data_IF_105168540597
#
_entry.id   IF_105168540597
#
_cell.length_a   1.000
_cell.length_b   1.000
_cell.length_c   1.000
_cell.angle_alpha   90.00
_cell.angle_beta   90.00
_cell.angle_gamma   90.00
#
_symmetry.space_group_name_H-M   'P 1'
#
loop_
_entity.id
_entity.type
_entity.pdbx_description
1 polymer ?
#
# COMPACT_ATOMS: atom_id res chain seq x y z
N UNK A 1 -12.11 -15.40 -28.04
CA UNK A 1 -11.69 -14.64 -27.00
C UNK A 1 -11.37 -15.44 -25.82
N UNK A 2 -9.63 -15.42 -25.75
CA UNK A 2 -9.45 -16.67 -24.77
C UNK A 2 -10.15 -16.60 -23.10
N UNK A 3 -9.93 -17.84 -22.31
CA UNK A 3 -10.54 -17.19 -20.56
C UNK A 3 -10.16 -16.58 -20.43
N UNK A 4 -10.47 -15.52 -18.97
CA UNK A 4 -10.05 -14.64 -18.26
C UNK A 4 -9.64 -15.43 -17.34
N UNK A 5 -8.33 -15.51 -17.15
CA UNK A 5 -7.92 -16.74 -15.78
C UNK A 5 -7.55 -15.99 -14.60
N UNK A 6 -7.15 -14.37 -14.80
CA UNK A 6 -6.96 -13.26 -13.74
C UNK A 6 -7.80 -12.11 -13.58
N UNK A 7 -8.18 -11.35 -12.73
CA UNK A 7 -8.59 -9.61 -12.65
C UNK A 7 -7.44 -9.13 -11.85
N UNK A 8 -7.09 -7.93 -12.66
CA UNK A 8 -6.58 -7.46 -11.69
C UNK A 8 -6.97 -6.40 -11.03
N UNK A 9 -6.96 -5.88 -9.44
CA UNK A 9 -7.36 -3.95 -9.70
C UNK A 9 -5.82 -3.56 -8.97
N UNK A 10 -6.11 -2.12 -8.93
CA UNK A 10 -5.29 -1.42 -8.71
C UNK A 10 -5.82 -0.23 -8.02
N UNK A 11 -5.29 0.41 -6.86
CA UNK A 11 -5.66 1.84 -6.77
C UNK A 11 -7.60 2.49 -6.79
N UNK A 12 -7.87 0.95 -5.82
CA UNK A 12 -9.19 1.06 -5.70
C UNK A 12 -9.69 2.46 -4.08
N UNK A 13 -8.64 2.89 -3.46
CA UNK A 13 -9.06 3.56 -2.61
C UNK A 13 -10.22 3.87 -1.77
N UNK A 14 -10.94 1.98 -1.51
CA UNK A 14 -12.05 2.34 -0.63
C UNK A 14 -11.78 2.40 0.66
N UNK A 15 -12.86 3.69 0.79
CA UNK A 15 -13.01 4.36 2.42
C UNK A 15 -12.60 5.92 1.66
N UNK A 16 -11.98 6.02 0.99
CA UNK A 16 -11.27 7.46 0.56
C UNK A 16 -13.03 8.50 -0.02
N UNK A 17 -12.92 9.61 0.35
CA UNK A 17 -14.08 10.52 0.10
C UNK A 17 -14.25 10.87 -1.58
N UNK A 18 -12.94 11.04 -1.96
CA UNK A 18 -12.55 11.32 -3.74
C UNK A 18 -12.61 9.97 -4.40
N UNK A 19 -12.70 8.61 -3.68
CA UNK A 19 -12.71 7.34 -4.47
C UNK A 19 -13.97 7.08 -5.00
N UNK A 20 -14.39 7.00 -6.43
CA UNK A 20 -15.50 6.40 -7.27
C UNK A 20 -16.00 5.60 -6.63
N UNK A 21 -15.00 4.36 -6.14
CA UNK A 21 -16.26 3.50 -5.73
C UNK A 21 -15.86 2.93 -4.14
N UNK A 22 -16.00 4.33 -3.63
CA UNK A 22 -16.76 4.02 -2.29
C UNK A 22 -17.82 5.21 -2.58
N UNK A 23 -18.85 4.86 -1.78
CA UNK A 23 -20.48 5.73 -1.46
C UNK A 23 -20.12 6.54 -0.81
N UNK A 24 -20.54 7.84 -1.10
CA UNK A 24 -20.86 8.80 0.24
C UNK A 24 -22.39 8.87 0.20
N UNK A 25 -22.79 9.58 1.36
CA UNK A 25 -23.65 10.19 2.22
C UNK A 25 -24.67 11.41 1.02
N UNK A 26 -25.81 11.67 0.96
CA UNK A 26 -25.88 12.39 -0.56
C UNK A 26 -25.60 14.41 0.25
N UNK A 27 -25.01 14.33 -0.91
CA UNK A 27 -24.68 15.95 -0.60
C UNK A 27 -23.88 16.01 0.55
N UNK A 28 -22.27 15.10 0.59
CA UNK A 28 -21.58 14.85 1.87
C UNK A 28 -20.44 14.46 1.55
N UNK A 29 -19.60 14.72 1.76
CA UNK A 29 -18.23 14.28 1.84
C UNK A 29 -18.16 12.67 2.41
N UNK A 30 -19.11 12.56 3.41
CA UNK A 30 -18.76 11.33 4.64
C UNK A 30 -19.26 9.76 3.61
N UNK A 31 -18.34 9.22 4.31
CA UNK A 31 -18.78 7.87 3.81
C UNK A 31 -19.99 7.50 3.81
N UNK A 32 -20.87 7.09 3.19
CA UNK A 32 -21.95 5.81 3.46
C UNK A 32 -21.61 4.39 3.22
N UNK A 33 -21.28 3.50 3.82
CA UNK A 33 -20.59 2.20 4.02
C UNK A 33 -21.76 1.27 4.18
N UNK A 34 -22.90 1.79 4.06
CA UNK A 34 -24.08 0.35 4.43
C UNK A 34 -24.51 0.08 2.94
N UNK A 35 -23.58 0.92 1.84
CA UNK A 35 -24.39 0.32 0.36
C UNK A 35 -22.99 0.74 -0.38
N UNK A 36 -23.16 -0.09 -1.56
CA UNK A 36 -21.83 0.19 -2.49
C UNK A 36 -22.50 1.21 -3.65
N UNK A 37 -21.04 1.88 -4.04
CA UNK A 37 -21.47 3.29 -4.89
C UNK A 37 -22.40 2.56 -6.13
N UNK A 38 -22.74 3.66 -6.83
CA UNK A 38 -22.95 3.17 -8.50
C UNK A 38 -22.28 2.72 -9.25
N UNK A 39 -21.38 3.18 -9.06
CA UNK A 39 -19.99 3.38 -10.07
C UNK A 39 -19.65 1.89 -9.86
N UNK A 40 -19.31 1.14 -8.53
CA UNK A 40 -18.92 -0.25 -8.19
C UNK A 40 -19.87 -1.09 -8.54
N UNK A 41 -21.15 -0.68 -8.97
CA UNK A 41 -22.09 -1.59 -8.96
C UNK A 41 -21.51 -2.34 -10.71
N UNK A 42 -21.70 -0.77 -11.27
CA UNK A 42 -21.48 -0.95 -12.82
C UNK A 42 -20.49 -1.53 -13.15
N UNK A 43 -19.09 -1.31 -12.91
CA UNK A 43 -17.83 -2.01 -12.45
C UNK A 43 -18.45 -3.17 -12.53
N UNK A 44 -18.26 -4.10 -11.77
CA UNK A 44 -18.89 -5.44 -10.92
C UNK A 44 -19.95 -6.48 -12.35
N UNK A 45 -20.96 -4.92 -12.72
CA UNK A 45 -21.93 -6.00 -13.65
C UNK A 45 -21.00 -6.08 -15.33
N UNK A 46 -19.99 -4.98 -15.89
CA UNK A 46 -19.35 -5.23 -16.72
C UNK A 46 -18.04 -6.12 -16.26
N UNK A 47 -17.73 -6.33 -15.00
CA UNK A 47 -16.67 -7.24 -14.94
C UNK A 47 -18.06 -9.13 -15.63
N UNK A 48 -19.03 -8.95 -14.49
CA UNK A 48 -19.81 -10.12 -15.02
C UNK A 48 -19.89 -10.64 -16.18
N UNK A 49 -20.44 -9.71 -17.71
CA UNK A 49 -20.34 -9.77 -18.60
C UNK A 49 -19.49 -10.33 -19.50
N UNK A 50 -17.63 -9.82 -18.89
CA UNK A 50 -16.41 -10.01 -19.66
C UNK A 50 -16.60 -11.59 -19.19
N UNK A 51 -16.68 -12.04 -17.76
CA UNK A 51 -16.18 -13.61 -17.25
C UNK A 51 -17.29 -14.66 -17.55
N UNK A 52 -18.34 -13.75 -17.69
CA UNK A 52 -19.90 -14.75 -18.57
C UNK A 52 -19.04 -15.48 -19.57
N UNK A 53 -17.93 -14.83 -20.41
CA UNK A 53 -17.84 -15.24 -21.91
C UNK A 53 -16.69 -16.44 -21.85
N UNK A 54 -15.99 -16.30 -20.62
CA UNK A 54 -15.06 -17.73 -20.38
C UNK A 54 -16.09 -19.33 -20.39
N UNK A 55 -15.18 -20.24 -21.48
CA UNK A 55 -15.72 -21.36 -21.73
C UNK A 55 -15.75 -22.43 -20.81
N UNK A 56 -14.32 -22.30 -19.90
CA UNK A 56 -14.09 -23.45 -18.56
C UNK A 56 -15.09 -22.77 -17.60
N UNK A 57 -15.87 -23.32 -16.55
CA UNK A 57 -16.42 -23.31 -15.57
C UNK A 57 -15.24 -22.72 -14.27
N UNK A 58 -13.90 -22.36 -14.58
CA UNK A 58 -12.82 -22.10 -13.86
C UNK A 58 -13.31 -20.95 -13.62
N UNK A 59 -13.58 -20.16 -12.49
CA UNK A 59 -13.43 -18.86 -11.98
C UNK A 59 -12.04 -18.32 -12.08
N UNK A 60 -12.18 -16.68 -12.72
CA UNK A 60 -11.11 -16.02 -12.65
C UNK A 60 -10.29 -15.74 -10.98
N UNK A 61 -9.06 -15.97 -11.06
CA UNK A 61 -8.37 -15.75 -9.70
C UNK A 61 -8.70 -13.79 -9.66
N UNK A 62 -8.97 -13.27 -8.83
CA UNK A 62 -9.13 -12.16 -8.50
C UNK A 62 -7.82 -11.35 -7.57
N UNK A 63 -7.34 -10.55 -8.07
CA UNK A 63 -5.91 -10.14 -7.64
C UNK A 63 -6.40 -8.15 -7.50
N UNK A 64 -5.42 -8.11 -5.82
CA UNK A 64 -6.30 -7.20 -5.18
C UNK A 64 -4.04 -6.25 -5.22
N UNK A 65 -3.85 -5.42 -6.39
CA UNK A 65 -2.62 -4.89 -6.58
C UNK A 65 -2.42 -3.64 -5.83
N UNK A 66 -2.23 -3.58 -4.83
CA UNK A 66 -2.03 -2.27 -4.25
C UNK A 66 -3.30 -0.84 -4.12
N UNK A 67 -3.21 -0.41 -2.58
CA UNK A 67 -3.89 0.54 -2.41
C UNK A 67 -5.16 0.70 -2.80
N UNK A 68 -6.01 -0.44 -2.01
CA UNK A 68 -7.22 -1.24 -2.74
C UNK A 68 -7.80 -0.56 -1.53
N UNK A 69 -7.59 -0.79 -0.35
CA UNK A 69 -8.44 -0.03 1.16
C UNK A 69 -7.44 1.53 1.13
N UNK A 70 -8.73 2.25 1.73
CA UNK A 70 -7.60 3.83 2.14
C UNK A 70 -7.24 3.59 3.21
N UNK A 71 -6.17 2.46 3.82
CA UNK A 71 -5.83 2.61 5.32
C UNK A 71 -4.59 4.15 5.65
N UNK A 72 -4.13 4.65 5.00
CA UNK A 72 -3.81 5.87 5.50
C UNK A 72 -4.61 7.22 5.84
N UNK A 73 -6.06 7.49 5.20
CA UNK A 73 -6.40 8.71 5.51
C UNK A 73 -8.36 8.58 6.22
N UNK A 74 -8.46 7.44 5.47
CA UNK A 74 -9.61 7.40 6.65
C UNK A 74 -9.42 6.47 7.79
N UNK A 75 -10.69 5.94 8.46
CA UNK A 75 -10.54 4.95 9.53
C UNK A 75 -10.88 3.55 9.05
N UNK A 76 -10.40 3.26 9.91
CA UNK A 76 -10.31 1.26 9.29
C UNK A 76 -11.35 0.66 9.05
N UNK A 77 -12.28 1.19 9.90
CA UNK A 77 -13.47 0.57 9.99
C UNK A 77 -14.42 1.39 8.60
N UNK A 78 -14.00 2.41 8.23
CA UNK A 78 -14.79 2.65 7.17
C UNK A 78 -14.37 2.52 5.42
N UNK A 79 -13.08 2.07 5.60
CA UNK A 79 -12.28 0.99 4.66
C UNK A 79 -12.84 0.21 4.40
N UNK A 80 -12.73 -0.63 5.56
CA UNK A 80 -13.23 -2.22 5.88
C UNK A 80 -14.16 -2.79 5.52
N UNK A 81 -15.66 -1.52 5.93
CA UNK A 81 -17.05 -1.41 6.00
C UNK A 81 -17.00 -1.42 4.15
N UNK A 82 -16.62 -0.37 3.92
CA UNK A 82 -16.56 -0.27 1.58
C UNK A 82 -16.06 -1.45 1.00
N UNK A 83 -14.51 -2.08 1.93
CA UNK A 83 -14.39 -2.92 1.13
C UNK A 83 -14.89 -4.39 0.82
N UNK A 84 -15.96 -4.35 2.36
CA UNK A 84 -17.07 -5.31 2.32
C UNK A 84 -18.44 -5.23 1.23
N UNK A 85 -18.47 -4.15 0.86
CA UNK A 85 -19.21 -3.81 -0.57
C UNK A 85 -19.15 -4.42 -1.50
N UNK A 86 -17.58 -4.17 -2.19
CA UNK A 86 -17.21 -4.83 -3.06
C UNK A 86 -16.94 -6.46 -2.79
N UNK A 87 -16.48 -7.01 -1.83
CA UNK A 87 -16.55 -8.34 -1.97
C UNK A 87 -18.27 -8.71 -1.54
N UNK A 88 -19.01 -7.98 -1.75
CA UNK A 88 -20.63 -8.78 -1.54
C UNK A 88 -21.15 -8.62 -2.81
N UNK A 89 -20.25 -8.10 -3.85
CA UNK A 89 -21.56 -7.82 -5.28
C UNK A 89 -20.22 -8.74 -5.77
N UNK A 90 -19.04 -9.17 -5.87
CA UNK A 90 -18.01 -9.93 -6.50
C UNK A 90 -18.24 -11.10 -5.85
N UNK A 91 -18.73 -11.79 -4.62
CA UNK A 91 -18.51 -13.38 -4.00
C UNK A 91 -19.77 -13.45 -4.31
N UNK A 92 -20.75 -12.89 -4.52
CA UNK A 92 -22.41 -13.06 -4.11
C UNK A 92 -22.28 -14.41 -4.46
N UNK A 93 -23.20 -15.21 -3.48
CA UNK A 93 -23.34 -16.93 -3.28
C UNK A 93 -24.38 -17.22 -4.63
N UNK A 94 -24.07 -18.16 -5.27
CA UNK A 94 -24.59 -18.77 -6.55
C UNK A 94 -24.27 -17.80 -7.59
N UNK A 95 -23.52 -16.37 -7.64
CA UNK A 95 -23.38 -15.76 -8.55
C UNK A 95 -21.97 -15.48 -8.52
N UNK A 96 -20.73 -16.14 -7.95
CA UNK A 96 -19.75 -15.80 -7.83
C UNK A 96 -18.91 -15.79 -8.98
N UNK A 97 -18.16 -14.86 -8.77
CA UNK A 97 -16.99 -13.97 -10.02
C UNK A 97 -15.85 -14.67 -9.96
N UNK A 98 -15.02 -14.54 -8.82
CA UNK A 98 -13.87 -14.76 -8.78
C UNK A 98 -13.90 -16.19 -7.75
N UNK A 99 -12.67 -17.34 -8.01
CA UNK A 99 -11.96 -18.15 -7.16
C UNK A 99 -12.24 -17.77 -5.48
N UNK A 100 -12.67 -18.48 -4.78
CA UNK A 100 -12.42 -18.14 -3.31
C UNK A 100 -11.11 -17.93 -2.53
N UNK A 101 -9.76 -17.95 -3.58
CA UNK A 101 -8.61 -17.48 -3.11
C UNK A 101 -8.55 -16.06 -4.47
N UNK A 102 -8.28 -15.37 -2.91
CA UNK A 102 -7.70 -14.03 -3.45
C UNK A 102 -5.99 -13.60 -3.33
N UNK A 103 -5.75 -12.96 -3.97
CA UNK A 103 -4.14 -12.41 -3.80
C UNK A 103 -4.01 -11.24 -3.90
N UNK A 104 -3.68 -10.40 -2.65
CA UNK A 104 -3.20 -8.85 -1.75
C UNK A 104 -2.21 -8.87 -2.12
N UNK A 105 -1.78 -7.76 -2.80
CA UNK A 105 -0.27 -6.94 -3.13
C UNK A 105 -0.56 -5.50 -2.08
N UNK A 106 -0.33 -5.35 -0.86
CA UNK A 106 -0.20 -3.95 -0.23
C UNK A 106 0.24 -3.16 -0.87
N UNK A 107 -0.55 -2.15 -1.10
CA UNK A 107 0.43 -0.69 -1.24
C UNK A 107 0.50 0.17 -0.68
N UNK A 108 1.45 1.43 -0.55
CA UNK A 108 1.43 2.27 0.26
C UNK A 108 0.02 2.73 1.22
N UNK A 109 -0.66 3.11 0.95
CA UNK A 109 -1.99 3.39 1.70
C UNK A 109 -2.59 1.97 2.39
N UNK A 110 -2.24 0.55 2.20
CA UNK A 110 -2.35 -0.34 3.16
C UNK A 110 -1.51 -0.85 3.21
N UNK A 111 -0.28 -0.39 3.33
CA UNK A 111 1.10 -1.09 4.05
C UNK A 111 0.45 -1.89 5.49
N UNK A 112 0.20 -1.13 6.01
CA UNK A 112 -0.53 -2.16 7.44
C UNK A 112 -0.88 -3.86 7.23
N UNK A 113 -1.38 -3.59 5.86
CA UNK A 113 -1.90 -5.14 5.91
C UNK A 113 -0.71 -5.98 5.92
N UNK A 114 0.09 -5.76 5.38
CA UNK A 114 1.23 -5.79 5.33
C UNK A 114 1.91 -6.62 6.98
N UNK A 115 2.17 -5.65 7.68
CA UNK A 115 2.74 -5.69 8.96
C UNK A 115 1.92 -6.25 9.74
N UNK A 116 0.70 -6.23 9.68
CA UNK A 116 -0.02 -7.22 10.54
C UNK A 116 0.35 -8.60 9.99
N UNK A 117 0.29 -8.99 8.60
CA UNK A 117 0.52 -10.54 8.06
C UNK A 117 1.98 -11.03 8.38
N UNK A 118 2.68 -10.18 8.73
CA UNK A 118 4.43 -10.45 8.83
C UNK A 118 3.95 -10.36 10.15
N UNK A 119 3.67 -10.17 11.25
CA UNK A 119 3.77 -10.28 12.45
C UNK A 119 2.95 -11.37 12.73
N UNK A 120 1.91 -11.53 12.30
CA UNK A 120 1.22 -12.98 12.49
C UNK A 120 1.96 -14.28 12.35
N UNK A 121 2.36 -13.89 10.99
CA UNK A 121 3.25 -15.47 10.26
C UNK A 121 4.56 -15.40 11.25
N UNK A 122 5.31 -14.39 11.93
CA UNK A 122 6.17 -14.38 12.80
C UNK A 122 5.72 -15.51 13.47
N UNK A 123 5.08 -14.96 14.78
CA UNK A 123 4.24 -15.38 15.74
C UNK A 123 4.40 -16.64 15.53
N UNK A 124 3.99 -17.16 14.58
CA UNK A 124 3.29 -18.43 13.75
C UNK A 124 4.71 -19.23 13.79
N UNK A 125 5.89 -18.57 13.43
CA UNK A 125 7.38 -19.02 13.30
C UNK A 125 7.47 -19.40 14.85
N UNK A 126 7.64 -18.36 15.35
CA UNK A 126 8.01 -18.40 16.85
C UNK A 126 7.45 -19.75 17.71
N UNK A 127 6.24 -19.99 17.24
CA UNK A 127 5.09 -20.94 17.80
C UNK A 127 5.80 -22.42 17.58
N UNK A 128 6.26 -22.75 16.14
CA UNK A 128 6.43 -23.83 15.58
C UNK A 128 7.88 -23.59 15.88
N UNK A 129 8.86 -23.19 16.09
CA UNK A 129 10.42 -23.11 16.60
C UNK A 129 11.07 -23.78 17.70
N UNK A 130 11.54 -24.58 17.90
CA UNK A 130 12.66 -25.38 18.40
C UNK A 130 13.60 -24.32 18.49
N UNK A 131 14.37 -23.43 18.37
CA UNK A 131 15.91 -22.79 17.82
C UNK A 131 15.64 -22.32 19.44
N UNK A 132 17.04 -21.78 19.92
CA UNK A 132 17.18 -21.30 20.91
C UNK A 132 17.52 -19.58 20.47
N UNK A 133 17.56 -19.47 19.30
CA UNK A 133 17.93 -18.39 18.40
C UNK A 133 16.74 -18.18 17.23
N UNK A 134 16.12 -17.01 17.65
CA UNK A 134 15.00 -16.69 16.55
C UNK A 134 15.60 -15.69 15.68
N UNK A 135 15.83 -15.89 14.59
CA UNK A 135 16.00 -15.23 12.90
C UNK A 135 14.75 -13.68 13.55
N UNK A 136 15.46 -12.40 12.53
CA UNK A 136 14.92 -11.34 12.19
C UNK A 136 13.51 -11.92 11.38
N UNK A 137 12.06 -11.04 11.64
CA UNK A 137 11.13 -11.18 10.99
C UNK A 137 11.42 -11.27 9.22
N UNK A 138 10.54 -11.58 8.69
CA UNK A 138 10.79 -11.62 6.91
C UNK A 138 10.17 -10.17 6.46
N UNK A 139 11.06 -9.86 5.85
CA UNK A 139 10.16 -8.31 4.74
C UNK A 139 9.41 -8.45 3.92
N UNK A 140 10.11 -9.33 3.10
CA UNK A 140 9.23 -9.46 1.76
C UNK A 140 9.03 -11.13 1.66
N UNK A 141 7.49 -11.15 1.19
CA UNK A 141 7.26 -12.77 0.73
C UNK A 141 8.01 -13.27 -0.57
N UNK A 142 8.28 -14.07 -0.84
CA UNK A 142 8.48 -15.18 -2.52
C UNK A 142 7.23 -14.50 -3.10
N UNK A 143 7.60 -13.96 -4.23
CA UNK A 143 6.95 -13.54 -5.31
C UNK A 143 5.91 -14.42 -5.99
N UNK A 144 6.54 -15.89 -6.20
CA UNK A 144 6.16 -17.27 -6.90
C UNK A 144 5.36 -17.96 -5.49
N UNK A 145 4.34 -17.53 -5.47
CA UNK A 145 3.65 -18.25 -4.35
C UNK A 145 2.54 -19.63 -4.73
N UNK A 146 2.60 -19.98 -6.10
CA UNK A 146 2.08 -20.58 -6.62
C UNK A 146 2.53 -22.21 -6.40
N UNK A 147 1.98 -22.44 -5.42
CA UNK A 147 1.66 -23.71 -4.92
C UNK A 147 1.37 -24.00 -3.41
N UNK A 148 1.09 -23.00 -2.77
CA UNK A 148 0.90 -23.28 -0.86
C UNK A 148 1.72 -23.67 0.07
N UNK A 149 3.23 -22.81 -0.48
CA UNK A 149 4.25 -22.94 -0.32
C UNK A 149 4.48 -21.48 0.25
N UNK A 150 4.51 -21.00 1.77
CA UNK A 150 5.20 -19.61 1.86
C UNK A 150 3.33 -18.51 1.70
N UNK A 151 2.57 -18.94 1.31
CA UNK A 151 1.24 -18.04 1.40
C UNK A 151 1.40 -17.32 2.97
N UNK A 152 1.33 -16.28 3.22
CA UNK A 152 1.07 -15.59 3.97
C UNK A 152 -0.71 -14.77 3.76
N UNK A 153 -1.43 -15.53 4.84
CA UNK A 153 -2.85 -14.93 4.95
C UNK A 153 -2.77 -13.54 5.78
N UNK A 154 -3.69 -12.59 4.79
CA UNK A 154 -4.29 -11.49 5.66
C UNK A 154 -5.30 -11.99 6.77
N UNK A 155 -4.68 -12.06 8.08
CA UNK A 155 -5.46 -12.55 9.28
C UNK A 155 -6.99 -11.41 8.98
N UNK A 156 -6.97 -9.93 9.17
CA UNK A 156 -7.61 -8.87 8.84
C UNK A 156 -8.71 -9.23 7.79
N UNK A 157 -8.15 -9.12 7.09
CA UNK A 157 -9.43 -9.40 5.71
C UNK A 157 -9.94 -10.76 5.68
N UNK A 158 -9.11 -11.60 5.63
CA UNK A 158 -9.87 -13.11 5.84
C UNK A 158 -11.04 -13.13 6.71
N UNK A 159 -10.68 -12.58 7.86
CA UNK A 159 -11.77 -13.02 9.01
C UNK A 159 -12.77 -11.46 8.74
N UNK A 160 -12.52 -10.66 8.21
CA UNK A 160 -13.29 -9.61 7.90
C UNK A 160 -14.67 -10.35 6.64
N UNK A 161 -14.31 -10.91 5.48
CA UNK A 161 -14.66 -11.60 4.38
C UNK A 161 -15.54 -12.86 5.21
N UNK A 162 -14.89 -13.33 5.79
CA UNK A 162 -15.10 -14.86 6.45
C UNK A 162 -16.60 -14.58 7.02
N UNK A 163 -17.03 -13.60 7.64
CA UNK A 163 -18.18 -13.08 8.59
C UNK A 163 -19.19 -13.51 7.45
N UNK A 164 -19.32 -13.84 6.22
CA UNK A 164 -20.22 -13.59 5.37
C UNK A 164 -19.51 -14.93 3.96
N UNK A 165 -18.28 -14.94 3.55
CA UNK A 165 -18.12 -15.95 2.81
C UNK A 165 -16.96 -16.83 3.73
N UNK A 166 -17.51 -17.51 4.48
CA UNK A 166 -16.71 -18.75 5.43
C UNK A 166 -15.49 -19.22 4.55
N UNK A 167 -15.74 -19.63 3.58
CA UNK A 167 -14.30 -20.41 2.42
C UNK A 167 -13.89 -19.58 1.52
N UNK A 168 -13.69 -18.36 1.65
CA UNK A 168 -12.69 -17.17 1.18
C UNK A 168 -11.57 -16.84 1.82
N UNK A 169 -10.66 -16.62 1.26
CA UNK A 169 -9.16 -16.77 1.80
C UNK A 169 -8.38 -15.50 1.18
N UNK A 170 -7.95 -14.87 1.85
CA UNK A 170 -7.12 -13.56 1.23
C UNK A 170 -5.47 -13.62 1.81
N UNK A 171 -4.75 -14.15 0.93
CA UNK A 171 -3.58 -14.15 0.69
C UNK A 171 -3.08 -13.12 0.27
N UNK A 172 -1.77 -12.41 1.59
CA UNK A 172 -1.02 -11.66 0.60
C UNK A 172 0.64 -11.92 0.17
N UNK A 173 0.93 -11.08 -0.75
CA UNK A 173 1.96 -11.22 -1.64
C UNK A 173 2.54 -9.97 -1.55
N UNK A 174 4.22 -9.63 -0.96
CA UNK A 174 4.77 -8.10 -0.57
C UNK A 174 6.40 -8.30 -0.79
N UNK A 175 6.39 -7.57 -1.72
CA UNK A 175 5.50 -6.29 -2.52
C UNK A 175 5.62 -6.62 -3.74
N UNK A 176 5.69 -7.99 -3.75
CA UNK A 176 5.55 -8.15 -5.44
C UNK A 176 4.52 -9.90 -5.39
N UNK A 177 4.06 -10.01 -6.42
CA UNK A 177 3.44 -11.21 -6.80
C UNK A 177 3.96 -11.82 -8.57
N UNK A 178 4.24 -13.07 -8.70
CA UNK A 178 4.56 -13.41 -9.44
C UNK A 178 3.36 -14.27 -10.36
N UNK A 179 3.28 -14.68 -11.43
CA UNK A 179 2.85 -15.74 -12.41
C UNK A 179 3.93 -16.58 -12.94
N UNK A 180 4.13 -17.57 -13.04
CA UNK A 180 4.90 -18.19 -14.12
C UNK A 180 3.97 -19.18 -15.48
N UNK A 181 4.47 -18.93 -16.67
CA UNK A 181 3.90 -19.29 -17.48
C UNK A 181 4.25 -21.25 -17.56
N UNK A 182 3.43 -22.43 -17.76
CA UNK A 182 3.88 -23.90 -17.54
C UNK A 182 4.78 -24.10 -17.62
N UNK A 183 5.50 -23.80 -18.86
CA UNK A 183 6.85 -23.94 -19.05
C UNK A 183 8.29 -23.49 -18.49
N UNK A 184 7.24 -22.43 -17.37
CA UNK A 184 8.61 -21.59 -16.79
C UNK A 184 9.61 -20.57 -17.56
N UNK A 185 9.14 -20.55 -18.83
CA UNK A 185 9.85 -19.67 -19.49
C UNK A 185 9.41 -18.09 -19.56
N UNK A 186 7.99 -17.51 -19.12
CA UNK A 186 8.06 -16.40 -19.08
C UNK A 186 6.89 -15.96 -17.86
N UNK A 187 7.17 -14.80 -17.38
CA UNK A 187 6.57 -14.39 -16.01
C UNK A 187 6.07 -13.35 -16.29
N UNK A 188 4.87 -12.79 -15.33
CA UNK A 188 4.40 -11.59 -14.77
C UNK A 188 4.13 -11.65 -13.70
N UNK A 189 4.94 -10.19 -13.52
CA UNK A 189 5.27 -9.46 -11.95
C UNK A 189 3.91 -8.48 -11.78
N UNK A 190 3.39 -8.60 -10.64
CA UNK A 190 2.82 -7.56 -10.11
C UNK A 190 3.50 -6.82 -9.04
N UNK A 191 3.17 -5.64 -9.16
CA UNK A 191 3.86 -5.03 -8.02
C UNK A 191 3.01 -3.50 -7.93
N UNK A 192 2.79 -2.82 -6.96
CA UNK A 192 2.04 -1.09 -6.30
C UNK A 192 3.04 -0.86 -7.31
N UNK A 193 4.69 -0.24 -7.26
CA UNK A 193 5.29 0.27 -7.61
C UNK A 193 6.09 1.86 -6.66
N UNK A 194 5.42 1.69 -5.24
CA UNK A 194 5.78 2.93 -4.45
C UNK A 194 7.41 2.92 -4.06
N UNK A 195 7.88 1.22 -4.02
CA UNK A 195 9.69 1.64 -4.19
C UNK A 195 10.05 2.59 -5.22
N UNK A 196 9.31 2.88 -6.37
CA UNK A 196 10.13 3.32 -7.48
C UNK A 196 10.07 5.37 -7.12
N UNK A 197 9.25 5.45 -6.23
CA UNK A 197 8.84 6.77 -5.68
C UNK A 197 10.17 6.92 -4.24
N UNK A 198 11.05 8.20 -4.37
CA UNK A 198 12.18 8.28 -3.53
C UNK A 198 11.82 8.35 -1.72
N UNK A 199 10.05 9.10 -2.16
CA UNK A 199 9.91 9.55 -0.81
C UNK A 199 9.85 7.75 0.26
N UNK A 200 8.92 6.99 -0.42
CA UNK A 200 9.40 5.78 -0.03
C UNK A 200 10.69 5.17 0.60
N UNK A 201 11.63 5.57 -0.30
CA UNK A 201 12.95 5.22 0.04
C UNK A 201 13.86 6.23 0.87
N UNK A 202 13.34 7.07 2.12
CA UNK A 202 13.73 8.44 2.29
C UNK A 202 14.41 7.55 3.37
N UNK A 203 14.36 6.68 4.40
CA UNK A 203 15.85 6.44 5.68
C UNK A 203 16.91 5.69 4.78
N UNK A 204 16.61 4.90 4.04
CA UNK A 204 17.54 4.36 2.88
C UNK A 204 18.78 5.87 2.82
N UNK A 205 18.08 6.65 2.17
CA UNK A 205 18.66 7.89 1.60
C UNK A 205 19.44 8.77 2.52
N UNK A 206 18.65 8.74 4.14
CA UNK A 206 19.17 9.39 4.94
C UNK A 206 20.25 8.39 5.85
N UNK A 207 20.32 7.27 5.62
CA UNK A 207 21.06 6.31 6.02
C UNK A 207 22.76 6.97 4.95
N UNK A 208 22.62 6.61 3.65
CA UNK A 208 23.62 7.36 2.85
C UNK A 208 24.40 8.20 3.29
N UNK A 209 23.48 9.47 3.40
CA UNK A 209 23.57 10.22 3.52
C UNK A 209 24.21 10.72 4.87
N UNK A 210 24.11 10.44 5.60
CA UNK A 210 24.56 10.11 7.60
C UNK A 210 25.73 9.24 7.71
N UNK A 211 25.96 8.29 6.78
CA UNK A 211 27.00 7.65 7.39
C UNK A 211 27.45 7.23 5.73
N UNK A 212 28.76 7.87 6.01
CA UNK A 212 30.37 7.69 4.60
C UNK A 212 30.18 6.32 4.67
N UNK A 213 30.54 5.73 3.18
CA UNK A 213 30.51 4.61 3.14
C UNK A 213 29.63 3.42 3.32
N UNK A 214 28.14 4.12 3.30
CA UNK A 214 27.09 3.14 3.44
C UNK A 214 26.37 3.33 1.89
N UNK A 215 25.86 1.50 1.27
CA UNK A 215 25.58 1.65 0.16
C UNK A 215 24.22 1.79 0.19
N UNK A 216 23.58 2.08 -1.19
CA UNK A 216 22.00 2.35 -1.23
C UNK A 216 21.80 0.54 -1.21
N UNK A 217 20.68 0.58 -0.45
CA UNK A 217 19.92 -1.06 -1.07
C UNK A 217 19.68 -1.40 -2.32
N UNK A 218 20.23 -2.66 -2.59
CA UNK A 218 19.94 -3.21 -4.13
C UNK A 218 19.11 -4.11 -3.84
N UNK A 219 18.45 -4.44 -2.80
CA UNK A 219 17.48 -5.90 -3.14
C UNK A 219 16.24 -5.13 -2.10
N UNK A 220 14.97 -5.77 -2.44
CA UNK A 220 13.81 -5.71 -1.96
C UNK A 220 13.69 -5.84 -0.75
N UNK A 221 14.30 -6.81 -0.16
CA UNK A 221 14.43 -7.40 1.31
C UNK A 221 14.91 -6.20 2.05
N UNK A 222 16.03 -5.31 1.50
CA UNK A 222 17.08 -4.16 2.27
C UNK A 222 16.07 -3.28 2.04
N UNK A 223 15.71 -2.80 1.19
CA UNK A 223 15.15 -1.71 0.98
C UNK A 223 13.42 -1.57 2.05
N UNK A 224 12.62 -2.48 2.00
CA UNK A 224 11.61 -2.22 3.33
C UNK A 224 12.56 -2.65 4.30
N UNK A 225 13.11 -2.94 5.16
CA UNK A 225 13.78 -3.55 6.26
C UNK A 225 14.18 -2.23 6.35
N UNK A 226 14.36 -1.44 5.57
CA UNK A 226 15.16 0.20 5.68
C UNK A 226 13.87 0.86 6.51
N UNK A 227 12.92 0.91 5.58
CA UNK A 227 11.68 2.28 5.32
C UNK A 227 10.46 1.69 5.92
N UNK A 228 10.04 0.37 6.15
CA UNK A 228 8.48 -0.18 6.46
C UNK A 228 8.18 0.60 7.75
N UNK A 229 8.90 1.16 8.64
CA UNK A 229 8.65 2.01 9.73
C UNK A 229 8.41 3.28 9.31
N UNK A 230 8.90 3.82 8.63
CA UNK A 230 8.70 4.99 7.66
C UNK A 230 7.40 4.99 7.26
N UNK A 231 7.94 3.66 6.37
CA UNK A 231 5.86 3.55 5.33
C UNK A 231 5.02 3.63 5.96
N UNK A 232 4.83 3.04 7.36
CA UNK A 232 3.64 2.60 8.27
C UNK A 232 3.49 3.81 8.97
N UNK A 233 4.48 4.42 9.74
CA UNK A 233 4.26 5.92 10.26
C UNK A 233 3.59 6.52 9.31
N UNK A 234 3.89 7.27 8.43
CA UNK A 234 3.59 8.11 7.56
C UNK A 234 2.20 7.63 6.75
N UNK A 235 2.16 6.62 6.68
CA UNK A 235 0.52 6.43 5.65
C UNK A 235 -0.13 5.33 6.07
N UNK A 236 0.15 4.86 7.80
CA UNK A 236 -0.71 4.14 8.55
C UNK A 236 -1.42 5.19 9.92
N UNK A 237 -0.02 5.50 10.15
CA UNK A 237 0.07 5.61 11.90
C UNK A 237 -0.88 7.33 11.41
N UNK A 238 0.22 7.94 11.03
CA UNK A 238 -0.25 9.40 10.76
C UNK A 238 -1.03 9.95 10.18
N UNK A 239 -1.49 9.34 8.99
CA UNK A 239 -2.43 9.75 8.10
C UNK A 239 -3.75 9.15 9.29
N UNK A 240 -3.83 8.13 9.87
CA UNK A 240 -5.30 7.95 10.51
C UNK A 240 -5.37 8.71 11.77
N UNK A 241 -4.28 9.71 12.37
CA UNK A 241 -4.09 10.66 13.34
C UNK A 241 -5.14 12.10 13.53
N UNK A 242 -6.50 11.51 12.82
CA UNK A 242 -7.41 12.53 12.40
C UNK A 242 -6.71 14.13 11.98
N UNK A 243 -7.12 15.00 12.71
CA UNK A 243 -6.39 16.63 11.96
C UNK A 243 -5.34 16.43 12.05
N UNK A 244 -4.45 15.37 12.56
CA UNK A 244 -3.26 15.80 12.11
C UNK A 244 -2.60 14.97 11.09
N UNK A 245 -3.13 13.67 10.69
CA UNK A 245 -2.98 13.19 9.74
C UNK A 245 -3.32 13.89 8.62
N UNK A 246 -4.68 14.55 8.14
CA UNK A 246 -5.06 15.23 7.52
C UNK A 246 -4.07 16.49 7.15
N UNK A 247 -3.39 17.09 7.55
CA UNK A 247 -2.48 18.19 7.93
C UNK A 247 -1.39 18.10 7.23
N UNK A 248 -0.54 16.93 7.46
CA UNK A 248 0.55 16.37 6.69
C UNK A 248 0.31 15.65 5.15
N UNK A 249 -0.98 15.07 5.41
CA UNK A 249 -1.87 15.03 3.78
C UNK A 249 -1.63 16.13 2.94
N UNK A 250 -2.20 17.12 3.17
CA UNK A 250 -1.85 18.68 2.64
C UNK A 250 -0.53 19.27 2.75
N UNK A 251 0.34 18.64 3.67
CA UNK A 251 1.71 18.50 3.10
C UNK A 251 2.48 18.24 2.36
N UNK A 252 1.93 16.99 2.14
CA UNK A 252 2.20 15.97 0.28
C UNK A 252 1.69 15.83 -0.32
N UNK A 253 0.32 16.36 -0.84
CA UNK A 253 -0.60 16.98 -1.79
C UNK A 253 0.53 18.11 -2.38
N UNK A 254 1.14 19.01 -1.37
CA UNK A 254 1.56 19.84 -1.96
C UNK A 254 3.08 19.43 -1.90
N UNK A 255 3.92 18.32 -1.36
CA UNK A 255 5.25 17.67 -1.89
C UNK A 255 5.13 17.74 -2.93
N UNK A 256 4.28 17.25 -4.04
CA UNK A 256 4.33 17.18 -5.52
C UNK A 256 4.58 19.13 -6.33
N UNK A 257 4.22 19.51 -5.85
CA UNK A 257 4.86 21.13 -6.39
C UNK A 257 6.42 21.35 -5.28
N UNK A 258 7.10 20.88 -6.20
CA UNK A 258 8.94 21.70 -6.06
C UNK A 258 8.54 22.81 -4.77
N UNK A 259 8.10 23.98 -5.15
CA UNK A 259 7.83 25.19 -4.39
C UNK A 259 7.28 25.14 -3.46
N UNK A 260 5.95 24.51 -3.51
CA UNK A 260 5.42 23.80 -1.87
C UNK A 260 5.90 23.23 -1.07
N UNK A 261 6.79 22.14 -1.36
CA UNK A 261 7.25 21.99 -0.62
C UNK A 261 8.34 22.58 0.01
N UNK A 262 9.37 23.37 -0.29
CA UNK A 262 10.22 24.07 -0.11
C UNK A 262 9.58 24.98 1.04
N UNK A 263 8.59 26.03 0.30
CA UNK A 263 8.08 26.44 1.69
C UNK A 263 7.41 25.94 2.91
N UNK A 264 6.94 24.92 2.91
CA UNK A 264 6.44 24.16 4.17
C UNK A 264 7.66 23.20 4.33
N UNK A 265 9.08 22.73 4.37
CA UNK A 265 9.92 22.86 4.77
C UNK A 265 10.86 23.79 5.66
N UNK A 266 10.55 25.23 5.13
CA UNK A 266 11.15 26.09 5.65
C UNK A 266 10.48 26.71 6.59
N UNK A 267 9.12 26.59 6.25
CA UNK A 267 8.04 26.92 7.62
C UNK A 267 7.87 25.86 9.07
N UNK A 268 8.26 25.18 8.73
CA UNK A 268 8.34 23.87 9.85
C UNK A 268 9.65 24.13 10.26
N UNK A 269 11.22 24.47 9.54
CA UNK A 269 12.06 24.40 10.13
C UNK A 269 11.87 26.08 11.03
N UNK A 270 11.43 27.01 10.43
CA UNK A 270 11.52 28.24 11.40
C UNK A 270 10.14 28.18 12.26
N UNK A 271 9.50 27.65 12.40
CA UNK A 271 8.55 27.08 13.51
C UNK A 271 9.65 25.89 14.33
N UNK A 272 10.36 25.44 14.15
CA UNK A 272 10.97 24.59 15.10
C UNK A 272 11.96 25.73 15.95
N UNK A 273 12.64 26.74 15.32
CA UNK A 273 13.44 27.61 15.69
C UNK A 273 12.79 28.58 16.63
N UNK A 274 11.44 29.08 16.35
CA UNK A 274 10.61 30.15 17.07
C UNK A 274 10.09 29.58 18.17
N UNK A 275 9.59 28.57 18.55
CA UNK A 275 8.40 27.44 19.58
C UNK A 275 10.14 27.00 20.24
N UNK A 276 10.69 26.47 19.45
CA UNK A 276 11.85 25.32 20.65
C UNK A 276 13.26 26.07 20.73
N UNK A 277 13.75 26.47 22.08
CA UNK A 277 14.83 26.72 22.49
C UNK A 277 16.04 25.33 22.15
N UNK A 278 16.23 25.14 20.73
CA UNK A 278 16.91 23.52 21.15
C UNK A 278 18.35 24.38 21.23
N UNK A 279 19.04 23.19 21.83
CA UNK A 279 19.99 23.21 22.56
C UNK A 279 21.23 23.23 20.64
N UNK A 280 22.04 24.40 20.75
CA UNK A 280 23.17 24.73 19.12
C UNK A 280 22.12 24.52 18.04
N UNK A 281 20.89 24.85 17.90
CA UNK A 281 19.93 25.66 17.19
C UNK A 281 19.90 26.88 17.21
N UNK A 282 20.47 27.48 15.96
CA UNK A 282 20.25 28.97 15.43
C UNK A 282 20.02 29.33 14.16
N UNK A 283 20.06 30.63 13.62
CA UNK A 283 19.05 30.51 12.90
C UNK A 283 20.38 30.10 11.70
N UNK A 284 21.80 30.13 12.14
CA UNK A 284 22.27 29.87 11.15
C UNK A 284 22.39 28.18 10.68
N UNK A 285 21.85 27.53 11.73
CA UNK A 285 21.71 26.01 11.62
C UNK A 285 20.21 25.85 10.76
N UNK A 286 19.75 26.58 11.30
CA UNK A 286 18.11 27.18 9.77
C UNK A 286 18.22 27.24 8.84
N UNK A 287 19.24 27.99 9.10
CA UNK A 287 19.49 28.59 7.26
C UNK A 287 20.36 27.55 6.61
N UNK A 288 21.65 26.49 7.27
CA UNK A 288 22.26 25.41 6.90
C UNK A 288 20.89 24.24 6.03
N UNK A 289 20.27 24.04 7.18
CA UNK A 289 19.25 22.79 6.74
C UNK A 289 18.17 22.77 6.01
N UNK A 290 17.59 24.59 6.00
CA UNK A 290 17.15 25.08 4.45
C UNK A 290 17.83 25.01 3.15
N UNK A 291 19.26 25.37 3.42
CA UNK A 291 20.47 24.77 2.09
C UNK A 291 19.72 23.07 1.68
N UNK A 292 19.90 22.56 2.96
CA UNK A 292 20.02 21.19 2.50
C UNK A 292 19.10 20.65 2.33
N UNK A 293 18.14 21.20 2.87
CA UNK A 293 16.46 20.38 1.45
C UNK A 293 16.50 20.80 0.93
N UNK A 294 16.60 22.36 0.27
CA UNK A 294 16.50 22.75 -1.14
C UNK A 294 17.53 22.12 -2.16
N UNK A 295 18.31 21.09 -1.63
CA UNK A 295 19.16 21.03 -2.50
C UNK A 295 19.02 19.32 -3.15
N UNK A 296 18.13 18.26 -1.56
CA UNK A 296 17.96 17.30 -1.75
C UNK A 296 16.58 17.53 -2.62
N UNK A 297 15.79 18.32 -2.80
CA UNK A 297 14.44 18.35 -2.95
C UNK A 297 14.75 18.77 -4.41
N UNK A 298 15.71 19.37 -5.30
CA UNK A 298 16.02 19.92 -6.25
C UNK A 298 16.72 18.88 -7.03
N UNK A 299 17.33 17.69 -6.04
CA UNK A 299 18.70 16.71 -6.75
C UNK A 299 17.05 15.65 -6.95
N UNK A 300 16.15 15.29 -6.44
CA UNK A 300 15.15 14.58 -6.63
C UNK A 300 14.36 15.17 -7.65
N UNK A 301 13.80 16.61 -7.99
CA UNK A 301 13.41 16.74 -9.10
C UNK A 301 13.99 16.66 -10.66
N UNK A 302 15.55 16.42 -10.25
CA UNK A 302 15.74 16.36 -11.22
C UNK A 302 16.25 14.87 -11.71
N UNK A 303 15.73 14.45 -10.34
CA UNK A 303 15.65 12.61 -11.03
C UNK A 303 14.63 12.29 -11.33
N UNK A 304 13.57 12.91 -11.34
CA UNK A 304 12.04 12.48 -12.27
C UNK A 304 12.11 13.05 -13.12
N UNK A 305 12.65 14.15 -13.66
CA UNK A 305 12.51 14.60 -15.27
C UNK A 305 13.44 14.20 -16.19
N UNK A 306 14.27 13.22 -15.56
CA UNK A 306 15.35 12.47 -16.48
C UNK A 306 14.16 11.44 -16.55
N UNK A 307 13.39 10.95 -16.57
CA UNK A 307 12.57 9.36 -16.32
C UNK A 307 11.25 9.65 -17.15
N UNK A 308 10.76 11.00 -17.43
CA UNK A 308 9.85 10.84 -18.61
C UNK A 308 10.93 10.76 -19.68
N UNK A 309 10.10 9.77 -20.86
CA UNK A 309 10.56 9.52 -22.11
C UNK A 309 10.15 10.59 -22.88
N UNK A 310 10.51 11.53 -24.17
CA UNK A 310 10.50 12.22 -25.20
C UNK A 310 9.74 11.42 -25.97
#
# INVERSE_FOLDING_TARGET
MADIAYVCFSDMHLGEEDSLLTNLREASSDTDTRRPSAVLKELVKCLRSLVSRNREDKKPTLILNGDILELALCTTNEAAMAFERFIELVMKKGKELFDKRIIYVPGNHDHHLWETARERQYVEHIRKSKKKHLDIPWQVTNAFVEKGHGAVESHFLTTLVQRRFPDVVIEVAYPNFGLLSRDGARCVVFHHGHFIDPLYRLMSTLRTLAFSGSEEPTTIWDIEAENFAWIDFFWSTLGRSGNAGRAVELAYEKMHEEKQFKEFLYGFLDNLNDKYDLPGWDQATTWTLKRIASLLVEKQAAILERKEPS
#
